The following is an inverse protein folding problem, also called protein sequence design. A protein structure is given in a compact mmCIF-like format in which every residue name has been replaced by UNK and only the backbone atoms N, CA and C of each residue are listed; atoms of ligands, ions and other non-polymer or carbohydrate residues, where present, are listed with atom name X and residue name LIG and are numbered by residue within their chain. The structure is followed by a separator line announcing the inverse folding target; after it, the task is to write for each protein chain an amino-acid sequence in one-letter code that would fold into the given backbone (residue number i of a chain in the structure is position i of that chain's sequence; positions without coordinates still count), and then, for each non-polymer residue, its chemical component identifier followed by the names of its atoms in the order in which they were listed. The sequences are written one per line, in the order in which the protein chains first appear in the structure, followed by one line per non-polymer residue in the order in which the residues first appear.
data_IF_037041102011
#
_entry.id   IF_037041102011
#
_cell.length_a   1.000
_cell.length_b   1.000
_cell.length_c   1.000
_cell.angle_alpha   90.00
_cell.angle_beta   90.00
_cell.angle_gamma   90.00
#
_symmetry.space_group_name_H-M   'P 1'
#
loop_
_entity.id
_entity.type
_entity.pdbx_description
1 polymer ?
#
# COMPACT_ATOMS: atom_id res chain seq x y z
N UNK A 1 -5.24 0.43 -11.62
CA UNK A 1 -5.12 -1.23 -11.62
C UNK A 1 -4.11 -2.06 -12.51
N UNK A 2 -2.76 -1.92 -12.30
CA UNK A 2 -1.82 -2.27 -13.40
C UNK A 2 -1.77 -4.31 -12.48
N UNK A 3 -2.02 -4.85 -13.55
CA UNK A 3 -1.91 -6.39 -13.52
C UNK A 3 -1.05 -6.71 -12.15
N UNK A 4 0.53 -6.86 -12.30
CA UNK A 4 0.80 -7.34 -11.00
C UNK A 4 1.08 -6.71 -10.11
N UNK A 5 0.88 -5.33 -9.93
CA UNK A 5 0.86 -4.61 -8.37
C UNK A 5 -0.83 -5.30 -7.49
N UNK A 6 -1.68 -5.33 -8.84
CA UNK A 6 -3.23 -5.63 -7.91
C UNK A 6 -2.73 -7.28 -7.82
N UNK A 7 -1.92 -8.32 -8.10
CA UNK A 7 -2.16 -8.88 -7.56
C UNK A 7 -1.52 -9.63 -6.55
N UNK A 8 -0.33 -8.20 -6.13
CA UNK A 8 -0.37 -8.25 -4.50
C UNK A 8 -0.66 -7.66 -3.73
N UNK A 9 -1.68 -6.72 -4.88
CA UNK A 9 -2.62 -6.22 -2.99
C UNK A 9 -3.57 -7.06 -3.15
N UNK A 10 -4.04 -8.02 -3.77
CA UNK A 10 -5.07 -9.07 -3.84
C UNK A 10 -4.65 -10.14 -2.74
N UNK A 11 -3.11 -10.40 -3.14
CA UNK A 11 -2.45 -11.18 -2.29
C UNK A 11 -2.41 -10.79 -0.40
N UNK A 12 -2.81 -9.32 -0.21
CA UNK A 12 -2.40 -9.09 0.56
C UNK A 12 -0.97 -9.04 0.88
N UNK A 13 -0.12 -8.50 0.49
CA UNK A 13 1.53 -8.39 1.24
C UNK A 13 2.28 -7.73 0.31
N UNK A 14 2.78 -7.12 1.03
CA UNK A 14 3.97 -6.36 0.98
C UNK A 14 4.96 -6.77 -0.39
N UNK A 15 5.32 -6.19 -1.13
CA UNK A 15 6.46 -6.23 -2.11
C UNK A 15 7.67 -6.07 -1.82
N UNK A 16 8.61 -7.29 -1.21
CA UNK A 16 9.99 -6.85 -0.86
C UNK A 16 11.04 -6.68 -1.72
N UNK A 17 11.93 -5.91 -0.98
CA UNK A 17 12.95 -5.30 -2.32
C UNK A 17 13.81 -6.52 -2.41
N UNK A 18 13.88 -7.15 -4.07
CA UNK A 18 14.58 -7.89 -4.01
C UNK A 18 15.48 -7.81 -5.40
N UNK A 19 15.89 -6.49 -5.62
CA UNK A 19 17.31 -6.21 -6.35
C UNK A 19 17.20 -4.63 -6.41
N UNK A 20 18.21 -4.31 -6.86
CA UNK A 20 18.43 -2.99 -7.30
C UNK A 20 17.88 -2.62 -7.93
N UNK A 21 16.60 -2.60 -9.05
CA UNK A 21 15.79 -1.95 -10.02
C UNK A 21 14.34 -1.56 -9.22
N UNK A 22 14.49 -2.32 -7.71
CA UNK A 22 13.47 -1.68 -6.83
C UNK A 22 13.94 -0.52 -6.04
N UNK A 23 15.34 -1.03 -5.86
CA UNK A 23 16.19 0.14 -4.89
C UNK A 23 16.01 1.64 -5.28
N UNK A 24 16.26 1.42 -6.85
CA UNK A 24 16.40 2.86 -7.69
C UNK A 24 15.41 4.21 -7.22
N UNK A 25 14.03 3.01 -6.64
CA UNK A 25 12.44 3.94 -6.49
C UNK A 25 12.25 3.75 -5.05
N UNK A 26 12.33 3.06 -4.71
CA UNK A 26 11.82 2.44 -3.34
C UNK A 26 12.32 1.91 -2.10
N UNK A 27 12.81 2.82 -1.53
CA UNK A 27 13.87 2.71 -0.28
C UNK A 27 13.31 1.65 1.01
N UNK A 28 13.21 0.27 0.31
CA UNK A 28 12.86 -0.98 1.03
C UNK A 28 11.49 -1.40 0.83
N UNK A 29 11.02 -2.05 1.11
CA UNK A 29 9.36 -3.06 0.62
C UNK A 29 8.73 -1.70 0.62
N UNK A 30 7.67 -2.30 -0.36
CA UNK A 30 6.36 -1.32 -1.07
C UNK A 30 5.36 -1.97 0.00
N UNK A 31 4.83 -1.21 0.88
CA UNK A 31 3.89 -1.70 2.06
C UNK A 31 2.62 -1.72 1.43
N UNK A 32 1.74 -2.85 1.60
CA UNK A 32 0.12 -3.53 1.95
C UNK A 32 -0.57 -3.21 2.77
N UNK A 33 -1.74 -1.71 2.88
CA UNK A 33 -2.05 -1.66 3.61
C UNK A 33 -3.40 -2.82 4.06
N UNK A 34 -3.63 -2.51 5.42
CA UNK A 34 -4.72 -3.48 6.05
C UNK A 34 -6.09 -3.05 4.99
N UNK A 35 -6.78 -4.37 5.00
CA UNK A 35 -7.91 -4.18 4.65
C UNK A 35 -9.29 -3.18 6.01
N UNK A 36 -10.12 -2.31 4.63
CA UNK A 36 -11.29 -1.22 5.42
C UNK A 36 -12.23 -2.25 6.50
N UNK A 37 -12.27 -1.74 7.44
CA UNK A 37 -13.72 -2.31 8.29
C UNK A 37 -15.23 -2.39 7.02
N UNK A 38 -15.95 -2.79 7.87
CA UNK A 38 -17.12 -2.21 7.00
C UNK A 38 -17.99 -1.57 7.55
N UNK A 39 -17.45 -0.52 8.29
CA UNK A 39 -17.58 0.98 8.86
C UNK A 39 -17.45 1.96 7.96
N UNK A 40 -15.79 1.80 7.88
CA UNK A 40 -14.72 2.72 7.07
C UNK A 40 -15.36 2.28 5.52
N UNK A 41 -15.90 1.25 5.00
CA UNK A 41 -16.39 0.88 3.76
C UNK A 41 -17.95 1.98 3.49
N UNK A 42 -18.29 1.57 4.53
CA UNK A 42 -20.19 2.01 4.35
C UNK A 42 -19.91 3.55 4.44
N UNK A 43 -18.96 4.67 5.45
CA UNK A 43 -19.02 5.85 5.70
C UNK A 43 -18.68 7.21 4.49
N UNK A 44 -17.55 5.96 4.15
CA UNK A 44 -16.76 7.04 2.85
C UNK A 44 -15.34 6.67 2.45
N UNK A 45 -15.55 5.46 1.89
CA UNK A 45 -14.71 4.33 0.82
C UNK A 45 -13.56 5.24 0.55
N UNK A 46 -13.39 6.21 -0.49
CA UNK A 46 -12.02 6.81 -0.95
C UNK A 46 -11.69 7.83 -0.03
N UNK A 47 -12.29 8.45 1.34
CA UNK A 47 -11.60 9.13 2.16
C UNK A 47 -10.96 8.05 3.24
N UNK A 48 -11.48 7.14 3.77
CA UNK A 48 -11.17 6.07 4.41
C UNK A 48 -9.82 5.18 3.79
N UNK A 49 -9.94 4.84 2.65
CA UNK A 49 -8.95 4.15 1.63
C UNK A 49 -7.47 5.14 2.13
N UNK A 50 -7.72 6.46 1.87
CA UNK A 50 -6.90 7.46 1.98
C UNK A 50 -6.22 7.50 3.68
N UNK A 51 -6.78 7.67 4.56
CA UNK A 51 -6.81 7.22 6.04
C UNK A 51 -5.73 5.62 5.99
N UNK A 52 -6.15 4.82 6.10
CA UNK A 52 -5.49 3.62 5.86
C UNK A 52 -3.94 3.42 4.97
N UNK A 53 -3.97 4.25 4.05
CA UNK A 53 -2.45 4.72 3.15
C UNK A 53 -1.65 5.25 4.57
N UNK A 54 -1.94 6.28 4.99
CA UNK A 54 -1.91 7.71 6.32
C UNK A 54 -1.06 6.65 7.48
N UNK A 55 -2.59 5.75 8.01
CA UNK A 55 -1.70 4.77 9.16
C UNK A 55 -1.00 3.97 8.75
N UNK A 56 -1.08 3.27 7.49
CA UNK A 56 -0.06 2.40 7.41
C UNK A 56 1.61 2.59 7.31
N UNK A 57 1.69 4.17 6.11
CA UNK A 57 3.06 4.75 6.39
C UNK A 57 3.68 5.33 7.75
N UNK A 58 2.77 5.49 8.76
CA UNK A 58 3.20 6.16 9.89
C UNK A 58 3.46 5.04 11.28
N UNK A 59 2.11 3.64 10.98
CA UNK A 59 2.19 2.88 12.04
C UNK A 59 3.97 2.21 12.30
N UNK A 60 3.95 2.14 10.81
CA UNK A 60 5.32 1.12 10.27
C UNK A 60 6.49 2.56 10.45
N UNK A 61 6.48 3.66 10.32
CA UNK A 61 7.62 4.49 10.37
C UNK A 61 8.35 4.78 8.91
N UNK A 62 7.48 4.79 8.03
CA UNK A 62 7.67 4.71 6.24
C UNK A 62 7.74 6.39 6.16
N UNK A 63 8.96 6.54 5.50
CA UNK A 63 8.70 8.45 5.29
C UNK A 63 8.16 8.23 3.46
N UNK A 64 6.95 8.98 3.18
CA UNK A 64 6.88 8.40 1.51
C UNK A 64 7.33 9.16 0.71
N UNK A 65 8.04 10.09 0.99
CA UNK A 65 8.91 10.46 -0.20
C UNK A 65 10.46 9.60 -0.32
N UNK A 66 10.76 8.69 0.54
CA UNK A 66 11.29 7.57 0.11
C UNK A 66 10.53 6.32 -0.31
N UNK A 67 9.49 6.21 -0.60
CA UNK A 67 8.82 4.97 -0.69
C UNK A 67 7.40 5.64 -1.55
N UNK A 68 7.79 5.90 -2.72
CA UNK A 68 6.45 6.93 -3.40
C UNK A 68 5.68 6.04 -3.97
N UNK A 69 4.91 4.64 -2.58
CA UNK A 69 3.70 3.86 -3.08
C UNK A 69 3.52 3.00 -2.17
N UNK A 70 2.08 2.37 -2.69
CA UNK A 70 1.30 1.51 -1.50
C UNK A 70 0.96 0.85 -2.20
N UNK A 71 0.47 -0.60 -2.16
CA UNK A 71 -0.67 -1.70 -1.88
C UNK A 71 -2.00 -1.29 -0.81
N UNK A 72 -3.20 -1.21 -1.53
CA UNK A 72 -4.46 -1.41 -0.75
C UNK A 72 -5.05 -2.76 -0.66
N UNK A 73 -4.71 -3.15 0.20
CA UNK A 73 -5.30 -4.53 0.45
C UNK A 73 -6.93 -5.36 -0.56
N UNK A 74 -6.69 -6.09 -1.07
CA UNK A 74 -8.23 -6.42 -1.97
C UNK A 74 -8.42 -5.24 -3.09
N UNK A 75 -7.75 -4.47 -3.48
CA UNK A 75 -7.73 -3.41 -4.42
C UNK A 75 -6.50 -3.29 -5.56
N UNK A 76 -5.72 -2.31 -5.11
CA UNK A 76 -4.91 -2.58 -6.04
C UNK A 76 -3.66 -1.15 -5.39
N UNK A 77 -2.69 -0.55 -6.61
CA UNK A 77 -1.30 0.22 -6.19
C UNK A 77 -2.13 1.86 -6.01
N UNK A 78 -1.70 2.53 -5.32
CA UNK A 78 -1.54 3.61 -4.99
C UNK A 78 -0.08 4.17 -5.30
#
# INVERSE_FOLDING_TARGET
HSTHAVAWAQARRDIPAFGTTHADYFYGPVPCARELTPEEIEEDYEKNTGKVIIETFRTRGIDPVHVPGVLCASHGPF
#
